data_IF_362681773004
#
_entry.id   IF_362681773004
#
_cell.length_a   1.000
_cell.length_b   1.000
_cell.length_c   1.000
_cell.angle_alpha   90.00
_cell.angle_beta   90.00
_cell.angle_gamma   90.00
#
_symmetry.space_group_name_H-M   'P 1'
#
loop_
_entity.id
_entity.type
_entity.pdbx_description
1 polymer ?
#
# COMPACT_ATOMS: atom_id res chain seq x y z
N UNK A 1 -21.70 5.24 -17.98
CA UNK A 1 -20.17 4.92 -17.82
C UNK A 1 -19.36 4.38 -18.46
N UNK A 2 -18.29 5.33 -19.27
CA UNK A 2 -17.51 4.84 -20.17
C UNK A 2 -16.43 3.67 -19.49
N UNK A 3 -15.85 3.32 -20.68
CA UNK A 3 -14.61 2.27 -20.26
C UNK A 3 -13.44 2.79 -19.46
N UNK A 4 -13.44 3.91 -19.31
CA UNK A 4 -12.36 4.64 -18.83
C UNK A 4 -12.79 5.52 -17.46
N UNK A 5 -14.00 5.83 -17.58
CA UNK A 5 -14.64 6.03 -16.62
C UNK A 5 -14.47 5.04 -15.22
N UNK A 6 -15.06 3.54 -15.87
CA UNK A 6 -14.84 1.94 -15.07
C UNK A 6 -13.62 1.48 -14.95
N UNK A 7 -12.51 2.22 -15.52
CA UNK A 7 -11.32 1.95 -14.91
C UNK A 7 -10.70 2.81 -13.73
N UNK A 8 -10.67 3.87 -14.24
CA UNK A 8 -10.54 5.07 -13.03
C UNK A 8 -11.46 4.54 -12.00
N UNK A 9 -12.37 4.05 -11.71
CA UNK A 9 -13.33 3.46 -10.85
C UNK A 9 -12.56 2.64 -10.18
N UNK A 10 -12.27 1.12 -10.97
CA UNK A 10 -11.48 0.44 -10.61
C UNK A 10 -10.15 0.75 -9.45
N UNK A 11 -8.89 1.72 -10.19
CA UNK A 11 -7.64 2.10 -9.83
C UNK A 11 -8.09 2.81 -8.57
N UNK A 12 -8.70 3.46 -8.59
CA UNK A 12 -9.50 3.85 -6.98
C UNK A 12 -9.85 3.26 -5.54
N UNK A 13 -9.91 2.30 -5.83
CA UNK A 13 -10.59 0.95 -5.46
C UNK A 13 -9.29 0.60 -4.73
N UNK A 14 -8.59 -0.12 -5.71
CA UNK A 14 -7.50 -0.48 -5.63
C UNK A 14 -6.39 0.25 -4.84
N UNK A 15 -6.45 1.52 -5.48
CA UNK A 15 -5.62 2.55 -4.12
C UNK A 15 -5.68 2.02 -2.41
N UNK A 16 -7.59 2.54 -2.69
CA UNK A 16 -7.84 2.87 -0.86
C UNK A 16 -7.67 1.17 -0.61
N UNK A 17 -7.85 0.15 -0.91
CA UNK A 17 -7.16 -1.07 -0.47
C UNK A 17 -5.70 -1.34 0.07
N UNK A 18 -4.55 -0.97 -0.62
CA UNK A 18 -3.56 -0.86 -1.40
C UNK A 18 -3.23 -0.18 0.40
N UNK A 19 -3.97 1.10 1.04
CA UNK A 19 -3.59 2.62 1.35
C UNK A 19 -4.01 1.86 2.98
N UNK A 20 -4.76 0.89 2.74
CA UNK A 20 -5.73 0.07 4.19
C UNK A 20 -4.50 -0.79 4.56
N UNK A 21 -3.81 -1.55 3.33
CA UNK A 21 -2.90 -2.81 3.80
C UNK A 21 -1.77 -1.99 4.00
N UNK A 22 -1.13 -1.07 3.59
CA UNK A 22 0.27 -0.17 4.23
C UNK A 22 -0.60 -0.04 5.56
N UNK A 23 -1.63 0.54 6.03
CA UNK A 23 -1.41 1.56 7.31
C UNK A 23 -1.87 0.11 8.48
N UNK A 24 -2.17 -1.07 7.55
CA UNK A 24 -2.11 -2.17 9.03
C UNK A 24 -0.64 -2.65 9.43
N UNK A 25 0.16 -2.60 8.18
CA UNK A 25 1.10 -3.25 8.47
C UNK A 25 2.29 -1.82 9.23
N UNK A 26 2.17 -0.62 9.18
CA UNK A 26 2.58 0.58 9.64
C UNK A 26 2.29 -0.17 11.46
N UNK A 27 1.10 -0.15 11.90
CA UNK A 27 0.41 -0.38 12.99
C UNK A 27 0.83 -1.11 13.22
N UNK A 28 1.75 -2.45 12.77
CA UNK A 28 2.05 -3.70 13.31
C UNK A 28 3.61 -3.39 13.70
N UNK A 29 4.04 -2.58 12.82
CA UNK A 29 5.64 -2.61 13.13
C UNK A 29 5.81 -1.71 14.22
N UNK A 30 4.63 -0.41 14.29
CA UNK A 30 4.51 0.22 15.30
C UNK A 30 4.61 -0.05 17.10
N UNK A 31 3.12 -1.57 16.49
CA UNK A 31 3.07 -2.31 18.16
C UNK A 31 4.38 -3.26 18.37
N UNK A 32 5.05 -3.51 17.42
CA UNK A 32 6.01 -4.86 17.35
C UNK A 32 7.18 -3.54 18.01
N UNK A 33 7.17 -2.83 18.44
CA UNK A 33 8.27 -1.75 18.57
C UNK A 33 7.66 -1.28 19.74
N UNK A 34 6.68 -0.94 20.52
CA UNK A 34 6.07 -0.47 21.27
C UNK A 34 6.51 -2.12 22.26
N UNK A 35 6.27 -3.53 21.97
CA UNK A 35 6.88 -4.19 22.55
C UNK A 35 8.03 -4.62 22.76
N UNK A 36 9.25 -3.81 22.45
CA UNK A 36 10.32 -3.94 22.20
C UNK A 36 10.96 -5.20 21.45
N UNK A 37 10.01 -5.94 20.73
CA UNK A 37 10.40 -7.05 19.35
C UNK A 37 10.97 -6.29 18.36
N UNK A 38 12.22 -6.20 18.07
CA UNK A 38 12.64 -5.49 16.80
C UNK A 38 12.70 -6.22 16.08
N UNK A 39 12.93 -7.65 15.63
CA UNK A 39 12.97 -8.43 14.78
C UNK A 39 11.69 -8.39 14.16
N UNK A 40 10.40 -8.54 14.61
CA UNK A 40 9.20 -8.14 14.23
C UNK A 40 9.16 -6.93 13.58
N UNK A 41 9.29 -5.87 14.31
CA UNK A 41 9.41 -4.39 13.35
C UNK A 41 10.18 -4.26 12.44
N UNK A 42 11.35 -4.89 12.38
CA UNK A 42 12.05 -4.72 11.24
C UNK A 42 11.22 -5.40 10.08
N UNK A 43 10.80 -7.12 10.41
CA UNK A 43 10.32 -7.53 9.25
C UNK A 43 8.62 -6.94 8.48
N UNK A 44 8.75 -6.27 9.45
CA UNK A 44 6.86 -5.12 8.77
C UNK A 44 7.19 -3.89 8.11
N UNK A 45 8.46 -3.65 8.27
CA UNK A 45 9.19 -2.37 7.85
C UNK A 45 9.85 -2.55 6.26
N UNK A 46 10.66 -4.26 6.67
CA UNK A 46 11.36 -4.17 5.13
C UNK A 46 9.85 -4.81 4.05
N UNK A 47 8.62 -5.05 4.92
CA UNK A 47 7.79 -5.26 4.41
C UNK A 47 6.77 -4.22 3.34
N UNK A 48 6.88 -3.25 4.49
CA UNK A 48 6.55 -1.81 3.75
C UNK A 48 7.64 -1.48 2.55
N UNK A 49 8.96 -1.54 2.69
CA UNK A 49 9.67 -1.02 1.89
C UNK A 49 9.88 -2.08 0.43
N UNK A 50 9.04 -3.34 0.88
CA UNK A 50 8.67 -3.82 -1.18
C UNK A 50 7.69 -3.47 -1.65
N UNK A 51 6.49 -3.22 -0.39
CA UNK A 51 5.28 -2.68 -1.32
C UNK A 51 5.41 -1.17 -1.76
N UNK A 52 6.26 -0.42 -1.19
CA UNK A 52 6.84 0.77 -1.97
C UNK A 52 7.29 0.76 -3.14
N UNK A 53 8.24 -0.11 -3.31
CA UNK A 53 9.43 -0.46 -4.41
C UNK A 53 7.88 -1.14 -5.45
N UNK A 54 7.29 -1.74 -5.23
CA UNK A 54 6.20 -2.56 -6.17
C UNK A 54 5.49 -1.31 -7.21
N UNK A 55 5.58 -1.55 -8.34
CA UNK A 55 5.11 -0.30 -9.34
C UNK A 55 3.32 -0.76 -9.40
N UNK A 56 2.67 0.42 -9.35
CA UNK A 56 1.01 0.21 -8.79
C UNK A 56 1.01 0.33 -10.07
N UNK A 57 -0.75 -0.02 -9.94
CA UNK A 57 -1.54 0.42 -11.67
C UNK A 57 -1.93 1.73 -11.75
N UNK A 58 -2.04 2.10 -10.90
CA UNK A 58 -3.07 3.30 -10.70
C UNK A 58 -1.99 4.80 -10.77
N UNK A 59 -0.67 4.41 -10.81
CA UNK A 59 0.74 5.14 -10.78
C UNK A 59 1.05 5.46 -12.20
N UNK A 60 0.75 4.34 -12.99
CA UNK A 60 0.94 4.21 -14.79
C UNK A 60 -0.80 5.14 -15.35
N UNK A 61 -2.09 5.26 -14.87
CA UNK A 61 -3.08 5.88 -14.82
C UNK A 61 -3.05 7.16 -15.01
N UNK A 62 -2.13 7.56 -14.06
CA UNK A 62 -1.92 9.28 -13.42
C UNK A 62 -0.84 10.14 -14.63
N UNK A 63 0.00 8.98 -15.35
CA UNK A 63 0.98 9.68 -16.58
C UNK A 63 0.56 9.74 -17.61
N UNK A 64 -0.72 9.06 -18.45
CA UNK A 64 -0.98 9.12 -19.38
C UNK A 64 -2.27 9.82 -19.42
N UNK A 65 -2.57 10.27 -18.66
CA UNK A 65 -3.94 11.64 -18.44
C UNK A 65 -3.39 12.43 -18.64
#
# INVERSE_FOLDING_TARGET
MTAEEHAAALWALERASHDEFVAKIRAWAEAAEASGDELRARRHREHLSRLAAMPKPWERAQRAA
#
